data_IF_741428564770
#
_entry.id   IF_741428564770
#
_cell.length_a   1.000
_cell.length_b   1.000
_cell.length_c   1.000
_cell.angle_alpha   90.00
_cell.angle_beta   90.00
_cell.angle_gamma   90.00
#
_symmetry.space_group_name_H-M   'P 1'
#
loop_
_entity.id
_entity.type
_entity.pdbx_description
1 polymer ?
#
# COMPACT_ATOMS: atom_id res chain seq x y z
N UNK A 1 -23.78 -7.24 21.45
CA UNK A 1 -22.80 -7.90 21.86
C UNK A 1 -21.65 -6.93 21.52
N UNK A 2 -20.54 -6.80 22.45
CA UNK A 2 -19.21 -6.54 22.71
C UNK A 2 -18.39 -6.34 21.74
N UNK A 3 -17.79 -5.27 21.26
CA UNK A 3 -17.24 -5.49 19.91
C UNK A 3 -15.50 -5.89 20.69
N UNK A 4 -14.60 -6.84 19.89
CA UNK A 4 -13.70 -7.36 20.75
C UNK A 4 -12.67 -6.02 20.85
N UNK A 5 -12.53 -4.76 20.01
CA UNK A 5 -12.01 -3.70 20.56
C UNK A 5 -12.50 -3.01 21.41
N UNK A 6 -14.03 -3.05 21.67
CA UNK A 6 -14.16 -2.41 22.89
C UNK A 6 -13.66 -3.24 24.67
N UNK A 7 -13.61 -4.72 24.41
CA UNK A 7 -13.11 -5.66 25.02
C UNK A 7 -11.40 -5.14 25.58
N UNK A 8 -10.90 -4.86 24.65
CA UNK A 8 -9.55 -4.26 24.85
C UNK A 8 -9.65 -2.39 25.28
N UNK A 9 -10.38 -2.20 25.27
CA UNK A 9 -10.64 -0.81 25.92
C UNK A 9 -10.52 0.13 24.66
N UNK A 10 -10.35 -0.19 23.90
CA UNK A 10 -10.06 0.90 22.37
C UNK A 10 -11.48 1.28 21.88
N UNK A 11 -11.42 2.40 22.02
CA UNK A 11 -12.96 3.14 20.98
C UNK A 11 -12.73 2.82 19.51
N UNK A 12 -13.62 2.50 18.87
CA UNK A 12 -14.07 2.35 17.64
C UNK A 12 -13.89 3.74 16.90
N UNK A 13 -12.92 3.70 15.94
CA UNK A 13 -12.89 5.14 15.70
C UNK A 13 -12.22 5.16 13.96
N UNK A 14 -12.39 6.01 12.93
CA UNK A 14 -11.27 5.90 11.98
C UNK A 14 -9.49 5.36 12.09
N UNK A 15 -9.46 5.57 13.39
CA UNK A 15 -8.09 5.26 13.82
C UNK A 15 -7.69 4.04 14.80
N UNK A 16 -8.61 2.86 14.81
CA UNK A 16 -8.65 1.96 15.11
C UNK A 16 -9.59 1.23 15.23
N UNK A 17 -10.13 1.27 13.99
CA UNK A 17 -11.21 0.57 13.59
C UNK A 17 -10.84 -0.39 12.64
N UNK A 18 -12.18 -0.98 11.54
CA UNK A 18 -11.68 -1.18 9.93
C UNK A 18 -11.00 -0.20 8.81
N UNK A 19 -10.99 1.06 8.89
CA UNK A 19 -10.54 1.59 8.12
C UNK A 19 -8.62 1.76 8.67
N UNK A 20 -8.45 1.46 9.66
CA UNK A 20 -7.16 1.61 10.12
C UNK A 20 -6.59 0.23 9.79
N UNK A 21 -7.27 -0.83 9.76
CA UNK A 21 -7.03 -2.27 9.11
C UNK A 21 -6.63 -1.75 7.81
N UNK A 22 -7.81 -1.61 6.93
CA UNK A 22 -7.47 -1.32 5.85
C UNK A 22 -5.84 -0.40 5.31
N UNK A 23 -6.03 0.76 5.90
CA UNK A 23 -4.74 1.53 6.06
C UNK A 23 -3.42 0.54 6.10
N UNK A 24 -3.11 -0.23 6.96
CA UNK A 24 -2.29 -0.75 7.41
C UNK A 24 -1.86 -2.03 6.58
N UNK A 25 -3.11 -2.64 5.70
CA UNK A 25 -2.53 -3.68 4.94
C UNK A 25 -2.18 -2.79 3.43
N UNK A 26 -2.67 -2.14 3.20
CA UNK A 26 -2.24 -0.98 1.79
C UNK A 26 -0.82 -0.65 2.12
N UNK A 27 -0.70 -0.11 3.27
CA UNK A 27 0.59 0.37 3.73
C UNK A 27 1.70 -0.81 3.52
N UNK A 28 1.49 -2.21 3.92
CA UNK A 28 2.34 -3.34 3.99
C UNK A 28 2.78 -3.50 3.07
N UNK A 29 1.88 -4.37 1.98
CA UNK A 29 2.03 -4.33 0.70
C UNK A 29 2.81 -3.24 -0.47
N UNK A 30 2.95 -1.76 -0.31
CA UNK A 30 3.31 -0.96 -1.17
C UNK A 30 5.01 -0.97 -0.23
N UNK A 31 5.17 -1.04 0.43
CA UNK A 31 6.28 -1.36 1.24
C UNK A 31 7.37 -2.58 1.36
N UNK A 32 6.41 -3.47 0.63
CA UNK A 32 6.61 -4.93 0.31
C UNK A 32 7.20 -4.89 -1.80
N UNK A 33 6.85 -3.28 -1.80
CA UNK A 33 6.63 -3.61 -3.67
C UNK A 33 5.68 -4.03 -4.41
N UNK A 34 4.52 -4.10 -3.58
CA UNK A 34 3.26 -4.81 -4.64
C UNK A 34 2.68 -3.67 -5.68
N UNK A 35 2.34 -4.20 -7.06
CA UNK A 35 2.04 -3.18 -7.66
C UNK A 35 0.70 -2.33 -7.04
N UNK A 36 0.43 -1.24 -7.65
CA UNK A 36 -0.74 -0.36 -6.95
C UNK A 36 -2.22 -0.44 -7.57
N UNK A 37 -1.65 -1.33 -8.90
CA UNK A 37 -2.94 -1.83 -9.82
C UNK A 37 -3.29 -3.14 -8.77
N UNK A 38 -3.05 -4.04 -8.48
CA UNK A 38 -2.93 -5.50 -7.77
C UNK A 38 -3.96 -4.47 -6.55
N UNK A 39 -2.77 -3.98 -5.82
CA UNK A 39 -3.48 -3.29 -4.31
C UNK A 39 -4.35 -2.67 -4.52
N UNK A 40 -5.04 -2.06 -5.79
CA UNK A 40 -6.31 -1.47 -6.06
C UNK A 40 -7.54 -2.55 -6.44
N UNK A 41 -7.06 -3.57 -6.74
CA UNK A 41 -8.35 -4.78 -6.90
C UNK A 41 -8.31 -5.70 -5.84
N UNK A 42 -7.16 -5.68 -5.10
CA UNK A 42 -7.88 -6.05 -3.55
C UNK A 42 -8.19 -5.23 -2.79
N UNK A 43 -8.06 -4.16 -2.62
CA UNK A 43 -9.26 -3.04 -1.90
C UNK A 43 -10.15 -3.24 -3.07
N UNK A 44 -10.78 -4.10 -3.83
CA UNK A 44 -11.81 -3.59 -4.11
C UNK A 44 -12.58 -1.86 -4.98
N UNK A 45 -11.37 -1.06 -5.56
CA UNK A 45 -11.30 -0.10 -5.93
C UNK A 45 -11.34 -0.03 -7.56
N UNK A 46 -12.23 0.40 -7.98
CA UNK A 46 -12.68 0.59 -9.56
C UNK A 46 -11.51 1.51 -10.22
N UNK A 47 -11.29 1.84 -9.77
CA UNK A 47 -10.15 2.95 -10.42
C UNK A 47 -9.01 3.11 -9.07
N UNK A 48 -8.15 2.33 -9.98
CA UNK A 48 -6.97 2.40 -9.70
C UNK A 48 -6.14 3.85 -9.50
N UNK A 49 -6.25 4.84 -10.19
CA UNK A 49 -6.16 6.08 -9.77
C UNK A 49 -6.61 7.15 -8.55
N UNK A 50 -7.60 5.66 -8.09
CA UNK A 50 -7.96 6.65 -6.63
C UNK A 50 -7.05 5.67 -5.51
N UNK A 51 -6.44 4.59 -5.82
CA UNK A 51 -5.86 3.72 -5.02
C UNK A 51 -4.39 4.65 -5.10
N UNK A 52 -4.41 5.35 -6.16
CA UNK A 52 -2.66 5.73 -6.49
C UNK A 52 -2.87 6.95 -5.73
N UNK A 53 -3.86 8.09 -5.98
CA UNK A 53 -4.08 9.36 -4.76
C UNK A 53 -4.33 9.17 -3.55
N UNK A 54 -4.46 8.28 -2.83
CA UNK A 54 -4.86 7.85 -1.74
C UNK A 54 -3.46 7.52 -0.92
N UNK A 55 -2.67 6.66 -1.59
CA UNK A 55 -1.35 5.58 -1.40
C UNK A 55 -0.12 5.92 -1.50
N UNK A 56 -0.15 6.92 -2.67
CA UNK A 56 1.45 7.29 -3.06
C UNK A 56 2.11 7.72 -2.25
N UNK A 57 2.02 8.60 -1.01
CA UNK A 57 2.65 8.50 -0.26
C UNK A 57 3.40 7.75 0.91
N UNK A 58 3.09 6.57 0.41
CA UNK A 58 3.33 5.40 1.04
C UNK A 58 4.27 4.41 -0.22
N UNK A 59 4.56 4.58 -1.14
CA UNK A 59 5.55 4.25 -1.88
C UNK A 59 6.90 5.13 -2.23
N UNK A 60 7.72 3.45 -1.57
CA UNK A 60 9.03 4.00 -1.57
C UNK A 60 9.88 4.58 -3.14
N UNK A 61 10.60 5.45 -3.31
CA UNK A 61 11.00 5.74 -4.61
C UNK A 61 11.72 4.74 -5.25
N UNK A 62 11.77 5.08 -6.55
CA UNK A 62 11.97 3.72 -7.32
C UNK A 62 13.01 3.75 -8.45
N UNK A 63 13.88 5.60 -7.97
CA UNK A 63 14.55 5.86 -9.08
C UNK A 63 16.18 5.12 -9.21
N UNK A 64 16.81 4.99 -7.96
CA UNK A 64 17.91 3.57 -8.38
C UNK A 64 17.20 2.08 -8.50
N UNK A 65 16.35 1.70 -8.16
CA UNK A 65 15.74 0.35 -9.18
C UNK A 65 15.42 0.86 -10.35
N UNK A 66 15.04 1.92 -10.99
CA UNK A 66 14.35 2.32 -12.20
C UNK A 66 15.76 2.06 -12.97
N UNK A 67 17.04 3.24 -12.64
CA UNK A 67 18.37 3.36 -13.26
C UNK A 67 18.88 1.62 -13.59
N UNK A 68 18.79 0.88 -12.38
CA UNK A 68 19.38 -0.27 -12.84
C UNK A 68 18.88 -1.18 -13.71
N UNK A 69 17.47 -1.12 -13.45
CA UNK A 69 16.63 -1.77 -14.70
C UNK A 69 16.80 -1.45 -15.90
N UNK A 70 16.83 0.05 -16.27
CA UNK A 70 17.47 0.36 -18.05
C UNK A 70 18.88 -0.34 -18.08
N UNK A 71 20.04 0.15 -16.87
CA UNK A 71 21.65 -0.12 -17.04
C UNK A 71 21.68 -1.62 -17.64
N UNK A 72 21.02 -2.69 -16.76
CA UNK A 72 20.44 -4.38 -17.72
C UNK A 72 20.43 -4.43 -18.61
N UNK A 73 19.20 -3.52 -18.98
CA UNK A 73 18.34 -3.95 -20.86
C UNK A 73 19.52 -3.08 -21.58
N UNK A 74 20.47 -2.17 -21.30
CA UNK A 74 21.30 -1.99 -22.15
C UNK A 74 22.51 -2.29 -22.27
N UNK A 75 22.67 -3.10 -21.64
CA UNK A 75 23.74 -3.88 -21.34
C UNK A 75 25.14 -2.91 -20.73
N UNK A 76 25.03 -2.12 -19.67
CA UNK A 76 25.71 -1.58 -18.72
C UNK A 76 26.89 -2.30 -17.72
N UNK A 77 26.53 -3.86 -17.70
CA UNK A 77 27.22 -4.85 -16.99
C UNK A 77 28.74 -5.40 -17.78
N UNK A 78 29.38 -4.77 -18.58
CA UNK A 78 30.47 -5.06 -19.17
C UNK A 78 31.93 -4.17 -18.88
#
# INVERSE_FOLDING_TARGET
MASRLGLAGIERSRATGVHALRHFYASALLDAGENIKSLSSYLGHHDPGFTLRVYTHLMPSSEDRARRAIDSVLGGDE
#
